data_IF_955933040747
#
_entry.id   IF_955933040747
#
_cell.length_a   1.000
_cell.length_b   1.000
_cell.length_c   1.000
_cell.angle_alpha   90.00
_cell.angle_beta   90.00
_cell.angle_gamma   90.00
#
_symmetry.space_group_name_H-M   'P 1'
#
loop_
_entity.id
_entity.type
_entity.pdbx_description
1 polymer ?
#
# COMPACT_ATOMS: atom_id res chain seq x y z
N UNK A 1 -31.25 -15.48 11.20
CA UNK A 1 -31.46 -14.68 10.25
C UNK A 1 -32.36 -13.28 10.45
N UNK A 2 -32.17 -12.58 8.85
CA UNK A 2 -33.04 -11.36 9.09
C UNK A 2 -33.63 -11.89 8.33
N UNK A 3 -35.35 -11.85 8.70
CA UNK A 3 -36.50 -12.24 7.68
C UNK A 3 -37.19 -11.35 7.33
N UNK A 4 -37.37 -10.66 5.66
CA UNK A 4 -37.94 -10.27 5.34
C UNK A 4 -39.81 -10.21 5.57
N UNK A 5 -40.71 -9.41 5.18
CA UNK A 5 -42.22 -9.31 6.08
C UNK A 5 -43.14 -10.39 4.95
N UNK A 6 -43.42 -11.40 5.04
CA UNK A 6 -43.63 -12.38 4.84
C UNK A 6 -43.70 -13.56 4.89
N UNK A 7 -42.32 -13.97 5.50
CA UNK A 7 -41.34 -14.96 5.60
C UNK A 7 -41.15 -15.26 6.78
N UNK A 8 -41.46 -16.33 7.52
CA UNK A 8 -41.53 -17.16 9.27
C UNK A 8 -39.92 -17.50 9.04
N UNK A 9 -39.34 -17.42 10.25
CA UNK A 9 -38.43 -17.70 10.29
C UNK A 9 -37.93 -19.15 10.72
N UNK A 10 -39.02 -20.04 10.95
CA UNK A 10 -39.13 -21.59 11.23
C UNK A 10 -39.26 -21.92 9.74
N UNK A 11 -39.46 -21.61 8.56
CA UNK A 11 -39.91 -22.00 7.44
C UNK A 11 -38.25 -21.67 6.98
N UNK A 12 -38.08 -20.47 6.83
CA UNK A 12 -36.23 -20.53 6.35
C UNK A 12 -35.12 -21.50 7.11
N UNK A 13 -35.60 -22.14 8.42
CA UNK A 13 -34.69 -23.02 9.25
C UNK A 13 -35.15 -23.88 8.52
N UNK A 14 -36.13 -24.48 8.31
CA UNK A 14 -36.66 -25.68 7.44
C UNK A 14 -35.70 -26.14 6.11
N UNK A 15 -36.31 -25.12 5.25
CA UNK A 15 -35.46 -25.08 3.91
C UNK A 15 -33.87 -24.96 4.25
N UNK A 16 -33.36 -24.28 5.16
CA UNK A 16 -32.29 -24.50 4.79
C UNK A 16 -31.48 -26.09 5.75
N UNK A 17 -32.27 -26.33 6.40
CA UNK A 17 -31.97 -27.78 6.65
C UNK A 17 -31.51 -28.62 5.79
N UNK A 18 -33.11 -28.57 5.11
CA UNK A 18 -33.09 -29.52 3.80
C UNK A 18 -31.91 -29.57 2.69
N UNK A 19 -32.01 -28.08 2.45
CA UNK A 19 -30.45 -27.98 1.67
C UNK A 19 -29.27 -28.79 1.96
N UNK A 20 -29.24 -28.25 3.11
CA UNK A 20 -27.91 -28.62 3.91
C UNK A 20 -27.89 -30.32 3.69
N UNK A 21 -29.29 -31.33 3.84
CA UNK A 21 -28.97 -32.34 3.42
C UNK A 21 -28.69 -33.14 2.11
N UNK A 22 -29.14 -32.11 1.16
CA UNK A 22 -29.06 -32.90 -0.45
C UNK A 22 -27.61 -31.72 -0.90
N UNK A 23 -26.89 -30.94 -0.21
CA UNK A 23 -25.73 -30.48 -0.75
C UNK A 23 -24.92 -31.56 -0.20
N UNK A 24 -23.51 -31.81 -1.10
CA UNK A 24 -22.36 -32.35 -0.20
C UNK A 24 -21.39 -31.25 -0.51
N UNK A 25 -20.73 -31.00 0.46
CA UNK A 25 -20.08 -29.82 1.38
C UNK A 25 -18.34 -30.19 1.03
N UNK A 26 -17.66 -29.97 -0.17
CA UNK A 26 -16.31 -30.39 -0.35
C UNK A 26 -15.55 -29.78 0.52
N UNK A 27 -14.39 -30.29 1.58
CA UNK A 27 -13.75 -29.78 2.01
C UNK A 27 -12.56 -29.49 1.34
N UNK A 28 -11.68 -28.23 1.44
CA UNK A 28 -11.15 -27.58 0.48
C UNK A 28 -9.27 -26.88 1.15
N UNK A 29 -9.74 -27.63 2.29
CA UNK A 29 -8.52 -26.94 3.82
C UNK A 29 -7.84 -28.51 3.58
N UNK A 30 -6.75 -28.70 3.66
CA UNK A 30 -5.94 -29.50 3.67
C UNK A 30 -5.79 -30.08 5.29
N UNK A 31 -5.65 -31.74 5.62
CA UNK A 31 -6.02 -32.25 7.15
C UNK A 31 -4.30 -31.35 7.75
N UNK A 32 -3.61 -31.19 7.42
CA UNK A 32 -2.40 -30.51 7.74
C UNK A 32 -2.79 -28.84 8.53
N UNK A 33 -3.31 -27.84 7.74
CA UNK A 33 -4.41 -27.67 7.99
C UNK A 33 -5.29 -27.18 9.03
N UNK A 34 -5.74 -28.14 9.00
CA UNK A 34 -6.92 -28.49 9.85
C UNK A 34 -5.90 -28.54 11.16
N UNK A 35 -5.54 -29.44 11.26
CA UNK A 35 -4.82 -30.14 12.32
C UNK A 35 -3.76 -29.36 13.02
N UNK A 36 -3.16 -28.51 12.41
CA UNK A 36 -2.22 -27.25 12.74
C UNK A 36 -2.60 -25.81 13.59
N UNK A 37 -3.98 -25.64 12.88
CA UNK A 37 -4.56 -24.67 13.46
C UNK A 37 -6.00 -25.27 14.45
N UNK A 38 -6.25 -26.50 14.26
CA UNK A 38 -7.46 -27.01 15.18
C UNK A 38 -8.63 -26.30 14.69
N UNK A 39 -8.92 -26.85 13.15
CA UNK A 39 -10.39 -26.13 12.82
C UNK A 39 -10.94 -28.15 12.71
N UNK A 40 -12.24 -26.94 13.00
CA UNK A 40 -13.28 -28.32 12.17
C UNK A 40 -13.48 -28.57 10.25
N UNK A 41 -13.67 -29.60 10.22
CA UNK A 41 -14.27 -29.54 8.80
C UNK A 41 -15.70 -28.34 8.17
N UNK A 42 -15.34 -27.97 6.87
CA UNK A 42 -16.19 -27.19 6.32
C UNK A 42 -17.33 -27.56 6.48
N UNK A 43 -17.42 -29.10 6.21
CA UNK A 43 -19.06 -29.72 6.54
C UNK A 43 -20.29 -29.53 7.95
N UNK A 44 -18.69 -30.13 8.72
CA UNK A 44 -19.11 -29.45 10.66
C UNK A 44 -19.44 -28.68 10.49
N UNK A 45 -18.81 -27.12 9.91
CA UNK A 45 -18.57 -25.93 10.54
C UNK A 45 -20.10 -25.46 10.18
N UNK A 46 -20.46 -25.44 8.33
CA UNK A 46 -21.57 -24.93 8.23
C UNK A 46 -23.03 -25.21 8.66
N UNK A 47 -23.02 -26.56 8.77
CA UNK A 47 -23.87 -27.67 9.55
C UNK A 47 -24.14 -27.00 11.29
N UNK A 48 -22.82 -26.66 11.99
CA UNK A 48 -22.91 -26.30 12.98
C UNK A 48 -23.78 -24.76 13.42
N UNK A 49 -23.27 -23.56 12.28
CA UNK A 49 -23.50 -22.27 12.22
C UNK A 49 -24.79 -22.04 11.77
N UNK A 50 -25.84 -23.26 10.68
CA UNK A 50 -26.95 -23.29 10.95
C UNK A 50 -27.44 -23.93 11.85
N UNK A 51 -27.04 -25.31 12.66
CA UNK A 51 -27.95 -25.62 13.92
C UNK A 51 -27.33 -26.09 15.15
N UNK A 52 -26.47 -24.84 15.14
CA UNK A 52 -25.71 -25.00 16.86
C UNK A 52 -26.50 -26.19 18.15
N UNK A 53 -25.65 -26.97 18.32
CA UNK A 53 -25.92 -27.77 19.41
C UNK A 53 -26.17 -27.39 20.84
N UNK A 54 -24.61 -26.41 20.20
CA UNK A 54 -24.21 -25.87 22.32
C UNK A 54 -23.91 -25.07 21.71
N UNK A 55 -23.13 -24.28 22.62
CA UNK A 55 -22.71 -22.55 22.83
C UNK A 55 -20.94 -23.16 22.22
N UNK A 56 -19.96 -24.33 22.90
CA UNK A 56 -18.63 -24.62 22.61
C UNK A 56 -18.37 -24.99 20.95
N UNK A 57 -19.51 -25.62 20.24
CA UNK A 57 -19.34 -26.11 19.43
C UNK A 57 -19.92 -25.16 17.86
N UNK A 58 -20.36 -24.14 18.64
CA UNK A 58 -20.87 -23.14 17.85
C UNK A 58 -19.65 -21.95 17.72
N UNK A 59 -18.81 -21.99 18.91
CA UNK A 59 -17.32 -21.17 18.76
C UNK A 59 -16.42 -21.46 17.96
N UNK A 60 -16.25 -23.16 18.04
CA UNK A 60 -15.70 -24.20 17.16
C UNK A 60 -15.41 -23.47 15.95
N UNK A 61 -17.09 -23.99 15.49
CA UNK A 61 -17.12 -23.36 13.76
C UNK A 61 -17.01 -22.49 13.62
N UNK A 62 -17.71 -21.14 14.02
CA UNK A 62 -16.97 -19.57 14.24
C UNK A 62 -15.87 -19.31 14.07
N UNK A 63 -14.73 -20.06 14.72
CA UNK A 63 -13.17 -20.01 14.44
C UNK A 63 -13.13 -20.25 13.53
N UNK A 64 -13.37 -21.49 12.95
CA UNK A 64 -13.14 -22.26 11.82
C UNK A 64 -13.53 -21.32 10.08
N UNK A 65 -14.79 -20.87 10.55
CA UNK A 65 -15.33 -20.09 9.15
C UNK A 65 -15.11 -18.27 9.26
N UNK A 66 -14.68 -18.10 10.27
CA UNK A 66 -13.39 -17.03 10.00
C UNK A 66 -12.06 -17.12 10.00
N UNK A 67 -11.36 -18.16 10.11
CA UNK A 67 -10.08 -18.47 9.96
C UNK A 67 -10.25 -18.69 8.12
N UNK A 68 -11.33 -19.62 7.65
CA UNK A 68 -11.49 -19.54 6.32
C UNK A 68 -11.78 -18.33 5.17
N UNK A 69 -12.66 -17.44 5.94
CA UNK A 69 -12.96 -16.13 5.35
C UNK A 69 -11.32 -15.72 5.26
N UNK A 70 -10.65 -15.43 6.41
CA UNK A 70 -9.70 -14.58 6.31
C UNK A 70 -8.39 -15.09 5.44
N UNK A 71 -8.21 -16.37 4.95
CA UNK A 71 -7.40 -17.10 4.87
C UNK A 71 -7.50 -17.12 3.04
N UNK A 72 -8.79 -17.13 2.75
CA UNK A 72 -9.32 -17.03 1.51
C UNK A 72 -9.06 -15.59 0.62
N UNK A 73 -9.33 -14.61 1.39
CA UNK A 73 -8.69 -13.39 1.05
C UNK A 73 -7.06 -12.95 1.47
N UNK A 74 -6.57 -13.68 2.32
CA UNK A 74 -5.18 -13.33 2.27
C UNK A 74 -4.41 -13.82 0.96
N UNK A 75 -4.66 -15.32 0.77
CA UNK A 75 -4.20 -16.36 -0.23
C UNK A 75 -4.89 -15.29 -1.32
N UNK A 76 -5.98 -14.95 -1.82
CA UNK A 76 -6.01 -14.05 -3.01
C UNK A 76 -5.60 -12.78 -3.56
N UNK A 77 -5.21 -11.95 -2.37
CA UNK A 77 -4.26 -10.81 -2.03
C UNK A 77 -2.95 -11.34 -2.74
N UNK A 78 -2.54 -12.24 -2.08
CA UNK A 78 -1.17 -12.66 -2.44
C UNK A 78 -1.36 -13.42 -3.81
N UNK A 79 -1.59 -13.98 -4.15
CA UNK A 79 -2.04 -14.43 -6.00
C UNK A 79 -1.93 -13.10 -6.74
N UNK A 80 -2.88 -12.16 -6.32
CA UNK A 80 -2.99 -10.70 -7.30
C UNK A 80 -1.45 -10.16 -7.16
N UNK A 81 -0.79 -9.88 -5.97
CA UNK A 81 0.39 -9.66 -5.93
C UNK A 81 1.50 -10.19 -6.43
N UNK A 82 1.52 -11.50 -6.83
CA UNK A 82 2.30 -12.23 -7.67
C UNK A 82 1.41 -12.07 -9.05
N UNK A 83 0.71 -11.85 -9.80
CA UNK A 83 0.42 -11.64 -10.93
C UNK A 83 0.82 -10.19 -11.36
N UNK A 84 0.50 -9.59 -10.50
CA UNK A 84 1.18 -7.97 -10.75
C UNK A 84 2.47 -7.78 -11.05
N UNK A 85 3.54 -8.87 -9.77
CA UNK A 85 4.89 -8.68 -9.67
C UNK A 85 5.43 -9.17 -11.18
N UNK A 86 4.72 -10.65 -11.84
CA UNK A 86 5.22 -11.25 -12.91
C UNK A 86 5.09 -10.09 -14.22
N UNK A 87 4.00 -9.15 -14.26
CA UNK A 87 3.87 -9.03 -15.08
C UNK A 87 4.96 -7.13 -15.21
N UNK A 88 5.72 -6.74 -14.24
CA UNK A 88 5.87 -5.53 -14.37
C UNK A 88 7.81 -5.67 -14.25
N UNK A 89 7.92 -5.24 -15.55
CA UNK A 89 9.39 -5.16 -15.54
C UNK A 89 9.72 -4.01 -14.78
N UNK A 90 10.85 -3.86 -13.79
CA UNK A 90 11.27 -2.84 -12.64
C UNK A 90 12.78 -2.68 -13.17
N UNK A 91 12.78 -1.20 -13.45
CA UNK A 91 13.92 -1.11 -13.38
C UNK A 91 15.04 -1.18 -12.11
N UNK A 92 15.82 -1.68 -12.42
CA UNK A 92 17.07 -2.02 -11.33
C UNK A 92 17.76 -0.18 -10.56
N UNK A 93 17.92 0.02 -9.66
CA UNK A 93 18.10 1.36 -9.47
C UNK A 93 19.59 1.29 -8.70
N UNK A 94 20.15 1.80 -9.52
CA UNK A 94 21.61 1.55 -9.31
C UNK A 94 22.22 3.28 -8.31
N UNK A 95 21.84 3.14 -7.13
CA UNK A 95 21.63 4.70 -6.64
C UNK A 95 23.55 4.63 -5.49
N UNK A 96 24.07 5.63 -5.55
CA UNK A 96 25.50 5.93 -5.37
C UNK A 96 25.62 6.07 -3.36
N UNK A 97 25.56 4.87 -3.23
CA UNK A 97 25.70 4.59 -1.39
C UNK A 97 26.40 5.64 -1.00
N UNK A 98 28.08 6.03 -1.11
CA UNK A 98 28.28 7.10 -0.33
C UNK A 98 27.87 8.28 -0.12
N UNK A 99 27.51 8.49 -1.35
CA UNK A 99 26.64 9.92 -1.17
C UNK A 99 25.57 10.14 -0.76
N UNK A 100 24.50 8.83 -0.52
CA UNK A 100 23.50 8.79 0.63
C UNK A 100 24.02 8.72 1.95
N UNK A 101 25.00 7.94 2.25
CA UNK A 101 25.69 7.92 3.72
C UNK A 101 26.05 9.76 3.79
N UNK A 102 26.66 10.34 3.40
CA UNK A 102 27.06 11.91 3.18
C UNK A 102 25.81 12.32 4.19
N UNK A 103 25.03 12.28 2.78
CA UNK A 103 23.59 12.76 2.89
C UNK A 103 22.91 12.30 4.75
N UNK A 104 23.19 11.14 4.57
CA UNK A 104 22.43 10.96 6.30
C UNK A 104 23.05 11.22 6.90
N UNK A 105 24.37 11.87 6.88
CA UNK A 105 25.61 12.05 7.77
C UNK A 105 25.37 13.65 8.27
N UNK A 106 25.00 14.47 7.32
CA UNK A 106 24.29 15.92 7.13
C UNK A 106 23.02 15.70 7.78
N UNK A 107 22.75 15.40 8.17
CA UNK A 107 20.88 15.45 8.53
C UNK A 107 21.36 16.05 10.55
N UNK A 108 20.18 16.91 11.17
CA UNK A 108 20.50 17.59 12.26
C UNK A 108 20.42 16.38 13.43
N UNK A 109 20.30 15.04 13.19
CA UNK A 109 19.42 14.05 13.96
C UNK A 109 20.25 12.83 13.83
N UNK A 110 20.09 11.62 14.34
CA UNK A 110 20.42 10.69 14.28
C UNK A 110 19.24 9.74 13.72
N UNK A 111 19.07 8.98 13.13
CA UNK A 111 18.50 7.62 12.44
C UNK A 111 17.97 7.00 13.48
N UNK A 112 16.76 6.43 14.05
CA UNK A 112 16.34 5.43 15.26
C UNK A 112 16.51 4.19 14.41
N UNK A 113 16.56 2.91 14.96
CA UNK A 113 16.77 1.54 14.82
C UNK A 113 15.73 1.23 13.62
N UNK A 114 14.56 1.59 13.75
CA UNK A 114 13.24 1.56 13.00
C UNK A 114 13.16 2.18 11.71
N UNK A 115 13.89 3.53 11.93
CA UNK A 115 14.06 3.81 10.64
C UNK A 115 15.02 3.62 9.80
N UNK A 116 16.27 3.57 9.90
CA UNK A 116 17.58 2.76 9.09
C UNK A 116 16.89 1.00 9.12
N UNK A 117 16.26 0.32 9.60
CA UNK A 117 15.70 -0.58 9.07
C UNK A 117 14.83 -0.72 8.11
N UNK A 118 13.77 0.03 7.94
CA UNK A 118 12.64 0.55 6.77
C UNK A 118 13.58 1.22 5.65
N UNK A 119 14.63 1.84 5.95
CA UNK A 119 15.63 2.33 4.63
C UNK A 119 16.25 1.37 3.94
N UNK A 120 16.67 0.16 4.62
CA UNK A 120 17.35 -0.82 4.34
C UNK A 120 16.30 -1.90 3.60
N UNK A 121 15.55 -2.08 4.03
CA UNK A 121 14.66 -2.99 3.68
C UNK A 121 14.08 -2.15 2.11
N UNK A 122 13.88 -0.91 1.81
CA UNK A 122 13.16 -0.20 0.95
C UNK A 122 14.02 -0.09 -0.19
N UNK A 123 15.74 -0.06 0.03
CA UNK A 123 16.92 0.27 -0.66
C UNK A 123 17.38 -1.34 -1.24
N UNK A 124 16.47 -2.17 -0.76
CA UNK A 124 16.54 -3.98 -1.04
C UNK A 124 15.66 -3.75 -2.26
N UNK A 125 14.37 -2.98 -1.74
CA UNK A 125 13.64 -3.14 -3.40
C UNK A 125 13.98 -2.69 -3.94
N UNK A 126 14.53 -1.42 -4.52
CA UNK A 126 14.89 -1.09 -5.16
C UNK A 126 15.76 -1.70 -6.10
N UNK A 127 16.25 -2.47 -5.69
CA UNK A 127 17.58 -3.36 -6.19
C UNK A 127 17.16 -4.20 -6.88
N UNK A 128 15.51 -4.66 -6.64
CA UNK A 128 15.05 -5.81 -7.31
C UNK A 128 14.67 -5.54 -8.52
N UNK A 129 14.98 -7.56 -9.71
CA UNK A 129 14.15 -6.55 -10.69
C UNK A 129 11.98 -6.61 -10.64
N UNK A 130 12.10 -6.46 -9.49
CA UNK A 130 10.62 -5.77 -9.15
C UNK A 130 10.10 -5.16 -8.64
N UNK A 131 8.75 -4.26 -9.32
CA UNK A 131 8.34 -2.83 -8.51
C UNK A 131 7.81 -3.47 -7.18
N UNK A 132 8.56 -1.72 -6.42
CA UNK A 132 8.55 -1.89 -5.04
C UNK A 132 6.99 -1.32 -5.23
N UNK A 133 6.22 -2.22 -4.11
CA UNK A 133 4.64 -1.58 -3.79
C UNK A 133 4.92 -2.33 -1.84
N UNK A 134 5.17 -0.91 -1.62
CA UNK A 134 5.47 -1.19 0.12
C UNK A 134 4.64 0.07 0.72
N UNK A 135 4.16 -0.10 1.70
CA UNK A 135 3.43 0.25 3.07
C UNK A 135 4.79 0.92 4.02
N UNK A 136 4.96 2.09 4.32
CA UNK A 136 5.50 2.56 5.18
C UNK A 136 4.74 2.82 6.77
N UNK A 137 4.74 2.41 7.50
CA UNK A 137 3.55 2.64 8.77
C UNK A 137 4.23 3.29 9.71
N UNK A 138 3.45 4.18 10.84
CA UNK A 138 4.11 4.47 11.78
C UNK A 138 3.57 5.37 12.34
N UNK A 139 3.87 6.14 13.71
CA UNK A 139 3.06 7.15 14.60
C UNK A 139 3.01 8.51 13.70
N UNK A 140 2.38 9.50 13.91
CA UNK A 140 2.25 11.00 14.22
C UNK A 140 4.36 11.60 14.47
N UNK A 141 4.89 11.87 14.05
CA UNK A 141 5.85 12.53 14.26
C UNK A 141 6.85 11.40 14.21
N UNK A 142 6.79 10.04 13.78
CA UNK A 142 7.95 8.89 13.79
C UNK A 142 8.90 9.07 12.67
N UNK A 143 8.69 10.09 12.06
CA UNK A 143 9.75 10.69 10.69
C UNK A 143 9.37 9.76 9.20
N UNK A 144 8.60 9.71 8.99
CA UNK A 144 7.92 8.86 8.06
C UNK A 144 9.41 9.83 6.86
N UNK A 145 8.65 11.25 6.64
CA UNK A 145 8.55 11.65 5.70
C UNK A 145 10.78 11.93 5.90
N UNK A 146 11.84 11.32 6.61
CA UNK A 146 12.91 11.53 6.83
C UNK A 146 13.11 10.42 5.56
N UNK A 147 12.31 8.85 6.13
CA UNK A 147 12.49 8.03 5.49
C UNK A 147 12.13 7.72 3.68
N UNK A 148 11.80 8.42 3.47
CA UNK A 148 10.84 9.42 2.52
C UNK A 148 11.92 9.96 1.35
N UNK A 149 12.48 11.20 2.62
CA UNK A 149 13.95 11.72 1.85
C UNK A 149 15.11 11.01 1.61
N UNK A 150 15.31 10.23 2.35
CA UNK A 150 16.50 9.50 1.92
C UNK A 150 16.57 8.46 1.25
N UNK A 151 15.30 7.57 0.86
CA UNK A 151 15.00 7.27 -0.95
C UNK A 151 14.51 8.13 -1.97
N UNK A 152 14.31 9.13 -1.94
CA UNK A 152 14.29 10.60 -3.03
C UNK A 152 15.30 11.12 -3.01
N UNK A 153 16.61 11.02 -1.95
CA UNK A 153 17.68 11.37 -2.38
C UNK A 153 18.72 10.24 -3.52
N UNK A 154 18.76 9.02 -2.69
CA UNK A 154 19.36 7.42 -3.70
C UNK A 154 18.63 8.06 -4.95
N UNK A 155 17.54 8.09 -5.29
CA UNK A 155 16.65 8.03 -6.52
C UNK A 155 17.28 9.25 -7.25
N UNK A 156 17.54 10.00 -7.11
CA UNK A 156 18.70 11.41 -7.39
C UNK A 156 19.89 11.01 -7.59
N UNK A 157 20.94 10.47 -6.73
CA UNK A 157 21.47 9.53 -7.14
C UNK A 157 22.27 8.88 -8.21
N UNK A 158 20.98 7.95 -8.19
CA UNK A 158 21.21 7.11 -9.92
C UNK A 158 20.44 8.13 -11.31
N UNK A 159 20.12 9.25 -10.85
CA UNK A 159 19.53 9.84 -12.31
C UNK A 159 18.04 9.77 -12.68
N UNK A 160 17.46 9.25 -11.44
CA UNK A 160 15.60 9.56 -11.28
C UNK A 160 15.16 10.62 -10.78
N UNK A 161 13.70 11.05 -11.02
CA UNK A 161 13.24 11.97 -10.11
C UNK A 161 12.01 10.93 -9.85
N UNK A 162 11.72 12.06 -8.57
CA UNK A 162 10.84 11.62 -7.12
C UNK A 162 9.17 12.17 -7.43
N UNK A 163 8.04 11.82 -6.96
CA UNK A 163 6.49 12.09 -7.04
C UNK A 163 6.73 12.32 -5.88
N UNK A 164 6.47 13.38 -4.71
CA UNK A 164 4.93 12.93 -3.17
C UNK A 164 3.94 13.58 -3.99
N UNK A 165 2.81 12.59 -3.38
CA UNK A 165 1.74 12.88 -3.89
C UNK A 165 0.91 13.23 -2.10
N UNK A 166 0.14 14.26 -1.90
CA UNK A 166 -0.51 13.84 -0.84
C UNK A 166 -1.70 15.14 -0.79
N UNK A 167 -2.75 14.59 0.30
CA UNK A 167 -4.18 14.63 -0.47
C UNK A 167 -4.67 16.59 -0.26
N UNK A 168 -3.79 17.34 0.50
CA UNK A 168 -4.24 18.38 0.16
C UNK A 168 -3.31 19.71 -0.23
N UNK A 169 -3.40 20.57 -0.79
CA UNK A 169 -2.41 21.63 -0.99
C UNK A 169 -1.74 22.37 0.62
N UNK A 170 -2.12 21.99 1.79
CA UNK A 170 -1.58 23.03 2.92
C UNK A 170 -0.63 21.73 3.18
N UNK A 171 -0.89 20.10 3.19
CA UNK A 171 0.02 19.14 3.48
C UNK A 171 1.08 19.53 2.89
N UNK A 172 0.67 19.58 0.97
CA UNK A 172 1.61 19.32 -0.10
C UNK A 172 3.18 20.61 0.19
N UNK A 173 2.39 21.98 0.83
CA UNK A 173 3.24 23.31 1.16
C UNK A 173 3.78 22.49 2.40
N UNK A 174 3.49 21.61 3.26
CA UNK A 174 4.09 21.77 4.32
C UNK A 174 5.47 20.45 4.12
N UNK A 175 5.01 19.41 3.19
CA UNK A 175 6.10 18.83 2.77
C UNK A 175 7.22 19.47 2.35
N UNK A 176 6.85 19.91 1.12
CA UNK A 176 7.84 21.01 0.35
C UNK A 176 8.69 21.16 1.16
N UNK A 177 8.41 22.75 2.03
CA UNK A 177 9.10 23.70 3.48
C UNK A 177 10.34 22.42 3.42
N UNK A 178 9.63 21.31 4.43
CA UNK A 178 10.34 20.26 5.11
C UNK A 178 11.34 19.55 4.70
N UNK A 179 11.22 19.18 2.93
CA UNK A 179 12.12 18.46 2.49
C UNK A 179 12.91 19.12 1.80
N UNK A 180 12.47 20.81 1.50
CA UNK A 180 13.35 22.18 1.05
C UNK A 180 14.25 21.65 2.61
N UNK A 181 14.00 22.15 3.30
CA UNK A 181 14.92 22.28 4.46
C UNK A 181 16.24 21.20 4.68
N UNK A 182 15.50 19.99 4.58
CA UNK A 182 16.39 18.42 4.69
C UNK A 182 17.39 18.60 3.43
N UNK A 183 17.19 18.86 1.90
CA UNK A 183 17.85 18.80 1.09
C UNK A 183 18.60 19.89 1.14
N UNK A 184 18.50 21.30 1.65
CA UNK A 184 19.40 22.29 1.51
C UNK A 184 19.36 22.42 -0.49
N UNK A 185 20.38 22.90 -0.68
CA UNK A 185 20.85 22.75 -2.01
C UNK A 185 20.80 21.64 -2.60
N UNK A 186 20.93 20.27 -1.97
CA UNK A 186 21.39 18.75 -2.89
C UNK A 186 20.08 18.69 -3.63
N UNK A 187 19.05 18.89 -3.85
CA UNK A 187 17.81 18.65 -4.27
C UNK A 187 17.04 19.75 -5.23
N UNK A 188 16.81 19.40 -6.13
CA UNK A 188 15.20 21.00 -6.53
C UNK A 188 14.58 20.47 -6.09
N UNK A 189 13.19 20.71 -5.30
CA UNK A 189 12.27 20.43 -4.95
C UNK A 189 11.32 21.03 -5.65
N UNK A 190 10.34 21.14 -6.21
CA UNK A 190 9.40 21.89 -6.39
C UNK A 190 7.96 21.35 -6.00
N UNK A 191 7.13 22.45 -6.50
CA UNK A 191 5.27 21.88 -5.77
C UNK A 191 4.08 22.34 -6.70
N UNK A 192 3.71 21.84 -6.91
CA UNK A 192 2.62 21.59 -7.82
C UNK A 192 0.93 21.41 -7.59
N UNK A 193 0.49 22.64 -6.92
CA UNK A 193 -1.05 22.34 -6.63
C UNK A 193 -2.09 23.40 -7.90
N UNK A 194 -3.18 22.79 -7.65
CA UNK A 194 -4.68 23.92 -8.02
C UNK A 194 -4.44 25.30 -8.64
N UNK A 195 -3.35 25.87 -7.43
CA UNK A 195 -3.32 27.31 -7.30
C UNK A 195 -2.07 27.65 -8.45
N UNK A 196 -1.79 26.90 -8.99
CA UNK A 196 -0.23 26.69 -9.30
C UNK A 196 -0.46 27.19 -11.36
N UNK A 197 -0.82 28.05 -12.32
CA UNK A 197 -1.32 28.66 -12.80
C UNK A 197 -0.69 29.34 -14.13
N UNK A 198 -0.70 29.21 -15.17
CA UNK A 198 -0.35 30.28 -15.95
C UNK A 198 1.07 30.02 -16.37
N UNK A 199 2.13 31.11 -16.47
CA UNK A 199 3.44 30.93 -17.20
C UNK A 199 4.24 30.23 -15.82
N UNK A 200 3.91 30.71 -14.55
CA UNK A 200 4.42 29.37 -13.37
C UNK A 200 4.16 27.84 -13.68
N UNK A 201 2.66 27.30 -14.36
CA UNK A 201 2.78 26.40 -13.91
C UNK A 201 4.06 25.72 -15.41
N UNK A 202 3.65 26.51 -16.30
CA UNK A 202 4.03 26.05 -17.58
C UNK A 202 5.90 25.69 -17.72
N UNK A 203 6.26 26.61 -16.92
CA UNK A 203 7.84 26.81 -16.66
C UNK A 203 7.82 25.65 -15.84
N UNK A 204 7.55 25.37 -14.92
CA UNK A 204 7.36 24.23 -13.76
C UNK A 204 7.48 22.85 -14.40
N UNK A 205 6.79 22.69 -15.67
CA UNK A 205 6.41 21.24 -16.00
C UNK A 205 7.45 21.92 -17.03
N UNK A 206 7.84 22.78 -18.04
CA UNK A 206 9.43 22.50 -18.78
C UNK A 206 10.57 22.65 -17.85
N UNK A 207 10.42 22.60 -16.71
CA UNK A 207 11.96 22.00 -15.47
C UNK A 207 11.42 20.71 -15.14
N UNK A 208 10.36 19.96 -14.89
CA UNK A 208 10.19 18.67 -14.90
C UNK A 208 10.69 17.66 -15.86
N UNK A 209 10.33 18.02 -17.16
CA UNK A 209 10.11 17.30 -18.54
C UNK A 209 12.02 17.20 -18.73
N UNK A 210 12.75 18.44 -18.37
CA UNK A 210 13.93 18.35 -18.92
C UNK A 210 15.25 17.86 -17.67
N UNK A 211 14.30 17.14 -16.36
CA UNK A 211 14.80 16.85 -15.27
C UNK A 211 15.34 17.50 -14.76
N UNK A 212 15.57 19.20 -14.70
CA UNK A 212 16.14 19.94 -13.67
C UNK A 212 15.54 19.93 -12.41
N UNK A 213 13.76 19.64 -12.38
CA UNK A 213 13.38 19.00 -10.91
C UNK A 213 13.55 17.88 -10.63
N UNK A 214 14.37 17.70 -9.25
CA UNK A 214 14.52 16.63 -9.05
C UNK A 214 13.25 15.62 -7.95
N UNK A 215 12.67 16.54 -7.48
CA UNK A 215 11.77 16.09 -6.43
C UNK A 215 10.05 16.89 -7.21
N UNK A 216 8.90 16.06 -7.64
CA UNK A 216 7.72 16.92 -7.31
C UNK A 216 6.83 16.62 -6.56
N UNK A 217 5.98 17.57 -5.84
CA UNK A 217 4.96 17.50 -4.67
C UNK A 217 3.91 17.97 -5.04
N UNK A 218 2.99 17.52 -4.78
CA UNK A 218 1.78 18.48 -5.15
C UNK A 218 0.55 17.62 -4.77
N UNK A 219 -0.81 17.75 -4.90
CA UNK A 219 -1.94 16.97 -4.72
C UNK A 219 -2.44 16.39 -6.46
N UNK A 220 -3.44 15.96 -6.11
CA UNK A 220 -4.22 15.13 -7.51
C UNK A 220 -3.64 16.11 -8.87
N UNK A 221 -3.20 17.16 -8.43
CA UNK A 221 -2.90 17.81 -10.25
C UNK A 221 -1.40 16.91 -10.66
N UNK A 222 -0.80 16.07 -10.01
CA UNK A 222 0.20 15.38 -10.27
C UNK A 222 -0.14 14.25 -11.21
N UNK A 223 -1.05 14.02 -11.03
CA UNK A 223 -1.63 13.01 -12.10
C UNK A 223 -2.65 13.20 -13.49
N UNK A 224 -2.22 14.78 -13.47
CA UNK A 224 -2.79 15.44 -14.89
C UNK A 224 -2.07 14.68 -16.02
N UNK A 225 -2.68 15.03 -17.20
CA UNK A 225 -2.07 14.36 -18.40
C UNK A 225 -1.09 15.14 -19.22
N UNK A 226 -0.80 16.56 -18.87
CA UNK A 226 0.23 17.35 -18.87
C UNK A 226 1.03 17.15 -18.25
N UNK A 227 1.38 16.24 -17.17
CA UNK A 227 2.35 16.01 -16.26
C UNK A 227 3.32 15.31 -16.74
N UNK A 228 4.42 15.41 -17.56
CA UNK A 228 5.30 14.83 -17.79
C UNK A 228 6.70 14.86 -16.77
N UNK A 229 7.20 13.57 -16.86
CA UNK A 229 8.63 13.27 -15.81
C UNK A 229 9.37 12.87 -16.72
N UNK A 230 10.76 13.44 -16.93
CA UNK A 230 11.86 12.86 -17.33
C UNK A 230 11.98 11.46 -17.22
N UNK A 231 12.21 11.28 -15.81
CA UNK A 231 12.38 9.97 -15.49
C UNK A 231 12.11 9.51 -13.95
N UNK A 232 11.21 9.07 -13.87
CA UNK A 232 10.60 8.85 -12.34
C UNK A 232 10.75 7.44 -12.30
N UNK A 233 11.49 7.53 -11.04
CA UNK A 233 11.85 5.95 -10.50
C UNK A 233 10.95 6.08 -8.97
N UNK A 234 10.75 7.36 -8.43
CA UNK A 234 9.80 6.95 -7.03
C UNK A 234 8.59 7.62 -7.34
N UNK A 235 7.39 6.77 -6.82
CA UNK A 235 6.27 7.65 -6.19
C UNK A 235 5.90 7.65 -4.92
N UNK A 236 5.58 8.21 -4.04
CA UNK A 236 4.76 8.59 -2.81
C UNK A 236 3.82 8.84 -2.54
N UNK A 237 2.92 8.28 -2.14
CA UNK A 237 1.47 8.95 -1.52
C UNK A 237 1.64 8.43 0.05
N UNK A 238 0.99 9.92 0.71
CA UNK A 238 0.86 10.20 2.15
C UNK A 238 -0.71 10.41 1.97
N UNK A 239 -0.71 9.43 3.66
CA UNK A 239 -2.26 9.72 3.72
C UNK A 239 -3.20 8.74 2.61
N UNK A 240 -2.86 7.73 2.07
CA UNK A 240 -3.13 6.90 1.05
C UNK A 240 -4.76 6.65 0.65
N UNK A 241 -5.32 6.61 2.21
CA UNK A 241 -6.44 6.35 2.19
C UNK A 241 -7.60 7.33 1.84
N UNK A 242 -6.97 8.68 1.85
CA UNK A 242 -7.65 9.59 0.86
C UNK A 242 -7.63 9.88 -0.26
N UNK A 243 -7.36 9.08 -1.00
CA UNK A 243 -7.41 8.60 -2.65
C UNK A 243 -7.81 7.12 -3.02
N UNK A 244 -9.06 7.75 -4.04
CA UNK A 244 -9.48 6.38 -4.65
C UNK A 244 -8.30 5.32 -5.48
N UNK A 245 -8.91 4.61 -5.63
CA UNK A 245 -7.76 3.31 -5.94
C UNK A 245 -7.62 3.71 -7.72
N UNK A 246 -8.87 4.10 -8.49
CA UNK A 246 -7.98 4.84 -9.62
C UNK A 246 -7.16 5.70 -9.57
N UNK A 247 -6.85 6.77 -8.38
CA UNK A 247 -5.90 7.89 -8.79
C UNK A 247 -4.43 7.28 -8.37
N UNK A 248 -4.21 6.04 -7.32
CA UNK A 248 -3.27 5.32 -7.14
C UNK A 248 -2.32 4.80 -8.20
N UNK A 249 -3.48 4.35 -9.17
CA UNK A 249 -3.19 3.63 -10.29
C UNK A 249 -2.15 4.35 -11.59
N UNK A 250 -2.91 5.66 -11.82
CA UNK A 250 -2.72 6.18 -12.89
C UNK A 250 -0.72 6.77 -12.47
N UNK A 251 -0.27 6.89 -11.45
CA UNK A 251 0.90 7.10 -10.95
C UNK A 251 1.90 5.80 -10.83
#
# INVERSE_FOLDING_TARGET
>A
YRVKEGIKQKQLRDNIRQALSDVTIHEWLTDDLREKYKLETLAYTIQTLHHPINKQDLLRARRTYAFTELFMFELRMQWLNRLEKASDEAIEINYDINKVKQFIDSLPFELTDAQKVSVNEIFRDLKAPIRMHRLLQGDVGSGKTVVAAICMYALKTAGYQSALMVPTEILAEQHAESLIQLFGNTMNVALLTGSVKGKKRRLLLEQLENGTIDCLIGTHALIQDDVVFNNVGLVITDEQHRFGVNQRQIL
#
